data_IF_642548519292
#
_entry.id   IF_642548519292
#
_cell.length_a   1.000
_cell.length_b   1.000
_cell.length_c   1.000
_cell.angle_alpha   90.00
_cell.angle_beta   90.00
_cell.angle_gamma   90.00
#
_symmetry.space_group_name_H-M   'P 1'
#
loop_
_entity.id
_entity.type
_entity.pdbx_description
1 polymer ?
#
# COMPACT_ATOMS: atom_id res chain seq x y z
N UNK A 1 0.09 -4.10 -6.52
CA UNK A 1 -0.82 -5.34 -6.80
C UNK A 1 -1.44 -5.78 -5.80
N UNK A 2 -0.88 -6.22 -4.68
CA UNK A 2 -1.44 -6.51 -3.24
C UNK A 2 -2.47 -5.88 -2.66
N UNK A 3 -2.02 -4.57 -2.40
CA UNK A 3 -3.06 -3.90 -1.53
C UNK A 3 -3.65 -3.05 -2.29
N UNK A 4 -4.10 -2.85 -3.87
CA UNK A 4 -5.15 -2.30 -4.66
C UNK A 4 -6.14 -3.33 -4.86
N UNK A 5 -5.64 -4.95 -4.95
CA UNK A 5 -6.57 -5.62 -4.53
C UNK A 5 -7.13 -5.84 -3.60
N UNK A 6 -6.76 -6.10 -2.66
CA UNK A 6 -7.30 -6.04 -1.62
C UNK A 6 -8.22 -4.81 -1.07
N UNK A 7 -7.87 -3.86 -1.55
CA UNK A 7 -8.63 -2.77 -1.12
C UNK A 7 -10.02 -2.90 -2.21
N UNK A 8 -9.61 -3.11 -3.41
CA UNK A 8 -10.77 -2.92 -4.72
C UNK A 8 -11.86 -4.23 -4.14
N UNK A 9 -11.46 -5.42 -4.13
CA UNK A 9 -12.33 -6.63 -3.10
C UNK A 9 -13.44 -6.05 -2.01
N UNK A 10 -12.56 -5.67 -1.04
CA UNK A 10 -12.99 -5.84 0.41
C UNK A 10 -13.94 -4.14 -0.18
N UNK A 11 -13.61 -3.06 -0.62
CA UNK A 11 -14.56 -1.98 -0.95
C UNK A 11 -15.96 -2.16 -2.15
N UNK A 12 -15.59 -3.22 -2.73
CA UNK A 12 -16.82 -3.58 -3.37
C UNK A 12 -17.74 -4.34 -2.54
N UNK A 13 -17.37 -5.25 -1.46
CA UNK A 13 -18.09 -5.85 -0.65
C UNK A 13 -18.87 -4.91 0.38
N UNK A 14 -18.05 -3.97 1.14
CA UNK A 14 -18.57 -2.84 1.60
C UNK A 14 -19.58 -1.86 1.30
N UNK A 15 -19.30 -1.85 -0.20
CA UNK A 15 -20.56 -1.22 -1.31
C UNK A 15 -21.97 -1.71 -0.91
N UNK A 16 -21.56 -2.96 -0.79
CA UNK A 16 -22.73 -4.12 -1.49
C UNK A 16 -23.55 -4.12 0.26
N UNK A 17 -22.38 -4.13 1.04
CA UNK A 17 -23.36 -4.08 1.97
C UNK A 17 -23.91 -2.97 3.02
N UNK A 18 -23.51 -1.99 2.96
CA UNK A 18 -23.93 -0.43 2.80
C UNK A 18 -25.12 -0.49 2.96
N UNK A 19 -25.56 -0.59 1.80
CA UNK A 19 -27.43 -0.55 1.30
C UNK A 19 -27.97 -1.05 1.80
N UNK A 20 -27.70 -2.22 2.72
CA UNK A 20 -28.61 -3.09 3.60
C UNK A 20 -28.37 -3.10 5.04
N UNK A 21 -27.22 -2.57 5.20
CA UNK A 21 -26.95 -2.58 6.59
C UNK A 21 -25.50 -1.22 6.87
N UNK A 22 -26.35 -0.06 7.24
CA UNK A 22 -25.22 1.07 7.11
C UNK A 22 -24.53 1.23 8.12
N UNK A 23 -25.18 0.86 9.78
CA UNK A 23 -24.51 0.72 11.11
C UNK A 23 -23.11 0.14 10.83
N UNK A 24 -22.66 -1.09 10.11
CA UNK A 24 -22.07 -1.70 9.60
C UNK A 24 -20.46 -1.17 9.02
N UNK A 25 -20.52 -0.44 8.40
CA UNK A 25 -19.69 0.29 7.64
C UNK A 25 -18.25 0.80 8.48
N UNK A 26 -18.19 1.12 9.90
CA UNK A 26 -17.04 1.70 10.17
C UNK A 26 -16.62 0.70 10.85
N UNK A 27 -17.03 -0.85 11.01
CA UNK A 27 -16.36 -1.70 11.47
C UNK A 27 -16.29 -2.57 10.33
N UNK A 28 -16.58 -2.62 9.04
CA UNK A 28 -16.65 -3.05 7.76
C UNK A 28 -14.88 -2.45 7.45
N UNK A 29 -14.57 -1.56 7.43
CA UNK A 29 -13.57 -0.35 7.53
C UNK A 29 -12.07 -1.50 7.20
N UNK A 30 -11.96 -2.25 8.62
CA UNK A 30 -10.98 -2.92 8.91
C UNK A 30 -10.09 -3.50 7.49
N UNK A 31 -10.53 -4.31 6.61
CA UNK A 31 -10.11 -5.02 5.79
C UNK A 31 -8.76 -3.88 4.62
N UNK A 32 -9.65 -3.06 4.72
CA UNK A 32 -9.24 -1.51 3.69
C UNK A 32 -8.34 -1.22 4.43
N UNK A 33 -8.22 -0.90 5.15
CA UNK A 33 -6.89 -0.55 5.91
C UNK A 33 -5.56 -1.73 6.29
N UNK A 34 -6.25 -2.50 6.52
CA UNK A 34 -4.83 -3.58 6.61
C UNK A 34 -4.69 -4.02 5.10
N UNK A 35 -5.10 -3.67 3.79
CA UNK A 35 -4.27 -3.88 2.74
C UNK A 35 -3.40 -2.47 2.37
N UNK A 36 -4.12 -1.32 3.24
CA UNK A 36 -3.06 -0.06 3.01
C UNK A 36 -1.88 -0.21 3.78
N UNK A 37 -1.32 -0.76 5.00
CA UNK A 37 -0.02 -1.36 5.34
C UNK A 37 0.63 -1.73 4.63
N UNK A 38 0.03 -2.90 3.69
CA UNK A 38 0.93 -3.43 3.23
C UNK A 38 1.47 -2.75 2.13
N UNK A 39 0.50 -1.55 1.56
CA UNK A 39 1.36 -0.33 0.87
C UNK A 39 2.42 0.64 1.18
N UNK A 40 2.70 0.49 2.20
CA UNK A 40 3.49 1.04 3.29
C UNK A 40 4.55 0.50 3.50
N UNK A 41 4.17 -0.40 3.57
CA UNK A 41 5.44 -1.47 3.63
C UNK A 41 6.90 -1.80 2.79
N UNK A 42 5.72 -1.53 1.49
CA UNK A 42 6.48 -1.12 0.24
C UNK A 42 7.12 0.17 -0.09
N UNK A 43 6.73 0.88 0.14
CA UNK A 43 7.09 2.21 0.29
C UNK A 43 8.65 2.61 1.13
N UNK A 44 8.13 2.01 2.20
CA UNK A 44 9.26 2.35 3.39
C UNK A 44 10.39 1.32 2.81
N UNK A 45 10.63 0.37 1.78
CA UNK A 45 11.32 -0.61 1.71
C UNK A 45 12.25 0.08 0.19
N UNK A 46 11.36 0.95 -0.48
CA UNK A 46 11.54 1.57 -1.91
C UNK A 46 12.66 2.65 -1.56
N UNK A 47 11.84 3.68 -0.91
CA UNK A 47 12.69 4.36 -0.03
C UNK A 47 14.03 4.62 0.51
N UNK A 48 14.03 3.30 1.31
CA UNK A 48 15.20 2.37 2.08
C UNK A 48 16.74 2.33 0.75
N UNK A 49 16.36 1.91 0.04
CA UNK A 49 17.11 1.29 -1.25
C UNK A 49 17.33 2.47 -2.11
N UNK A 50 16.23 3.48 -2.09
CA UNK A 50 16.51 4.66 -3.22
C UNK A 50 17.64 5.59 -2.16
N UNK A 51 17.63 5.95 -1.19
CA UNK A 51 18.58 5.91 -0.43
C UNK A 51 20.03 5.84 -0.06
N UNK A 52 20.66 4.49 -0.67
CA UNK A 52 21.37 3.67 -0.55
C UNK A 52 22.04 3.76 -2.22
N UNK A 53 21.41 4.24 -2.68
CA UNK A 53 22.02 4.34 -4.46
C UNK A 53 23.03 5.47 -4.34
N UNK A 54 24.30 5.16 -4.26
CA UNK A 54 25.29 6.13 -4.57
C UNK A 54 25.24 6.48 -6.00
N UNK A 55 25.61 8.01 -6.32
CA UNK A 55 25.72 8.39 -7.98
C UNK A 55 27.14 7.57 -8.12
N UNK A 56 27.26 7.00 -9.59
CA UNK A 56 28.82 6.41 -10.15
C UNK A 56 29.75 7.96 -10.08
N UNK A 57 29.09 9.13 -10.49
CA UNK A 57 30.13 10.17 -10.33
C UNK A 57 31.73 10.14 -9.70
N UNK A 58 31.65 9.80 -8.58
CA UNK A 58 32.56 10.23 -7.17
C UNK A 58 33.65 8.86 -7.20
N UNK A 59 33.24 7.26 -7.91
CA UNK A 59 33.77 5.70 -7.36
C UNK A 59 34.42 5.17 -8.28
N UNK A 60 34.05 5.61 -9.83
CA UNK A 60 34.73 5.57 -10.78
C UNK A 60 36.33 5.78 -11.14
N UNK A 61 37.49 6.33 -10.90
CA UNK A 61 38.50 6.82 -11.80
C UNK A 61 38.78 5.98 -12.67
N UNK A 62 38.96 6.68 -13.66
CA UNK A 62 39.34 5.98 -15.40
C UNK A 62 40.40 5.93 -15.74
N UNK A 63 41.49 6.01 -14.64
CA UNK A 63 42.94 5.69 -14.27
C UNK A 63 43.20 5.63 -13.03
#
# INVERSE_FOLDING_TARGET
LGAAYGTAKSGTGIAAMSVMRPELIMKSIIPVVMAGIIAIYGLVVAVLIAGSLETPENNYTLF
#
